data_IF_600906093095
#
_entry.id   IF_600906093095
#
_cell.length_a   1.000
_cell.length_b   1.000
_cell.length_c   1.000
_cell.angle_alpha   90.00
_cell.angle_beta   90.00
_cell.angle_gamma   90.00
#
_symmetry.space_group_name_H-M   'P 1'
#
loop_
_entity.id
_entity.type
_entity.pdbx_description
1 polymer ?
#
# COMPACT_ATOMS: atom_id res chain seq x y z
N UNK A 1 -30.63 32.16 4.76
CA UNK A 1 -29.63 32.56 4.81
C UNK A 1 -29.31 31.16 6.14
N UNK A 2 -28.37 30.37 5.56
CA UNK A 2 -27.64 28.91 6.11
C UNK A 2 -26.29 29.26 5.96
N UNK A 3 -25.80 28.38 7.14
CA UNK A 3 -24.88 27.53 7.10
C UNK A 3 -23.20 28.47 7.69
N UNK A 4 -23.50 29.51 8.93
CA UNK A 4 -22.70 29.43 9.87
C UNK A 4 -22.59 28.26 10.61
N UNK A 5 -21.55 27.00 10.46
CA UNK A 5 -21.43 26.42 11.74
C UNK A 5 -19.90 26.38 10.95
N UNK A 6 -19.31 26.59 12.37
CA UNK A 6 -18.10 26.90 12.42
C UNK A 6 -17.57 25.39 12.45
N UNK A 7 -16.33 25.33 12.08
CA UNK A 7 -15.74 24.63 12.58
C UNK A 7 -14.93 24.21 13.53
N UNK A 8 -15.06 23.82 14.69
CA UNK A 8 -14.68 23.56 15.84
C UNK A 8 -12.64 24.22 15.56
N UNK A 9 -12.42 25.18 16.04
CA UNK A 9 -10.76 25.17 15.85
C UNK A 9 -9.85 24.02 16.58
N UNK A 10 -10.27 23.12 17.41
CA UNK A 10 -9.87 22.08 17.68
C UNK A 10 -9.58 20.90 16.73
N UNK A 11 -10.37 20.80 15.50
CA UNK A 11 -10.23 20.32 14.44
C UNK A 11 -9.36 20.24 13.48
N UNK A 12 -8.07 21.09 14.03
CA UNK A 12 -6.97 21.43 13.42
C UNK A 12 -6.28 19.90 13.00
N UNK A 13 -6.54 19.58 12.11
CA UNK A 13 -5.98 18.11 12.16
C UNK A 13 -4.27 18.55 11.55
N UNK A 14 -3.71 18.30 12.86
CA UNK A 14 -2.61 18.91 12.90
C UNK A 14 -1.25 17.52 12.69
N UNK A 15 -0.74 17.19 11.52
CA UNK A 15 -0.10 16.61 10.89
C UNK A 15 0.92 16.16 12.36
N UNK A 16 1.69 14.87 12.50
CA UNK A 16 3.11 15.11 13.38
C UNK A 16 4.21 15.47 12.68
N UNK A 17 4.89 16.88 13.00
CA UNK A 17 5.71 17.66 12.20
C UNK A 17 5.07 19.31 12.99
N UNK A 18 4.08 19.27 13.21
CA UNK A 18 3.25 20.96 13.53
C UNK A 18 2.87 21.63 11.83
N UNK A 19 2.89 20.42 11.01
CA UNK A 19 2.39 21.10 9.45
C UNK A 19 0.64 20.84 9.84
N UNK A 20 0.11 21.58 9.53
CA UNK A 20 -1.38 22.16 9.71
C UNK A 20 -1.38 21.70 7.89
N UNK A 21 -2.56 20.70 7.59
CA UNK A 21 -2.38 20.96 6.12
C UNK A 21 -3.13 22.02 5.52
N UNK A 22 -3.81 22.62 6.45
CA UNK A 22 -4.09 24.16 5.61
C UNK A 22 -3.07 25.31 5.57
N UNK A 23 -2.21 24.90 5.97
CA UNK A 23 -1.00 26.07 6.36
C UNK A 23 0.03 25.88 4.85
N UNK A 24 -0.67 24.88 4.14
CA UNK A 24 -0.25 24.90 2.79
C UNK A 24 -1.16 24.90 1.50
N UNK A 25 -2.25 25.32 2.08
CA UNK A 25 -3.23 25.68 1.20
C UNK A 25 -3.49 27.49 1.06
N UNK A 26 -2.87 27.79 0.19
CA UNK A 26 -2.82 29.15 -0.54
C UNK A 26 -4.65 29.12 -1.67
N UNK A 27 -5.23 30.61 -1.05
CA UNK A 27 -6.25 30.63 -1.75
C UNK A 27 -6.00 31.78 -3.13
N UNK A 28 -6.01 31.58 -4.14
CA UNK A 28 -5.82 32.42 -5.32
C UNK A 28 -7.26 32.95 -6.14
N UNK A 29 -7.48 33.70 -7.00
CA UNK A 29 -8.30 34.01 -7.46
C UNK A 29 -8.87 32.76 -7.99
N UNK A 30 -8.25 31.34 -8.46
CA UNK A 30 -8.65 30.41 -9.43
C UNK A 30 -9.38 29.61 -8.02
N UNK A 31 -9.71 29.67 -6.96
CA UNK A 31 -9.59 28.82 -5.82
C UNK A 31 -8.25 28.13 -4.92
N UNK A 32 -8.52 27.57 -3.88
CA UNK A 32 -7.73 27.09 -3.06
C UNK A 32 -6.59 26.35 -3.82
N UNK A 33 -5.07 26.50 -3.61
CA UNK A 33 -4.21 25.91 -4.46
C UNK A 33 -3.40 25.59 -3.38
N UNK A 34 -2.51 24.65 -3.06
CA UNK A 34 -2.23 23.74 -2.54
C UNK A 34 -0.31 23.58 -2.87
N UNK A 35 0.25 24.02 -2.11
CA UNK A 35 1.54 24.79 -2.16
C UNK A 35 2.43 24.07 -0.80
N UNK A 36 2.91 22.73 -1.20
CA UNK A 36 3.73 22.39 -0.06
C UNK A 36 5.22 22.86 0.68
N UNK A 37 5.33 23.34 2.18
CA UNK A 37 6.26 24.39 2.06
C UNK A 37 7.34 23.79 2.53
N UNK A 38 7.48 22.03 2.67
CA UNK A 38 8.80 21.35 2.49
C UNK A 38 9.17 20.63 1.26
N UNK A 39 9.86 21.25 0.28
CA UNK A 39 10.27 20.67 -0.92
C UNK A 39 11.25 19.43 -1.08
N UNK A 40 11.74 19.04 0.01
CA UNK A 40 12.47 18.13 0.41
C UNK A 40 12.78 16.60 0.37
N UNK A 41 11.10 16.27 0.71
CA UNK A 41 11.16 14.70 -0.18
C UNK A 41 10.66 14.50 -1.16
N UNK A 42 10.00 15.58 -2.27
CA UNK A 42 8.74 15.53 -3.42
C UNK A 42 8.16 15.45 -3.33
N UNK A 43 7.54 14.43 -1.90
CA UNK A 43 5.84 13.80 -1.45
C UNK A 43 4.82 14.83 -1.31
N UNK A 44 3.81 14.27 -2.32
CA UNK A 44 2.58 15.13 -2.36
C UNK A 44 1.95 14.95 -0.85
N UNK A 45 1.13 15.72 -0.45
CA UNK A 45 0.40 15.68 0.65
C UNK A 45 -0.75 14.50 0.82
N UNK A 46 -1.31 14.24 -0.20
CA UNK A 46 -2.38 13.13 -0.38
C UNK A 46 -1.33 12.10 0.61
N UNK A 47 0.06 11.82 -0.60
CA UNK A 47 0.90 10.51 -0.06
C UNK A 47 1.35 10.74 1.70
N UNK A 48 1.64 11.51 2.09
CA UNK A 48 1.58 11.93 3.28
C UNK A 48 0.25 11.34 4.38
N UNK A 49 -0.83 11.82 4.31
CA UNK A 49 -2.02 11.86 5.27
C UNK A 49 -2.67 10.27 4.75
N UNK A 50 -1.94 9.68 3.33
CA UNK A 50 -1.98 8.73 2.96
C UNK A 50 -1.05 7.71 3.65
N UNK A 51 -0.01 7.97 4.20
CA UNK A 51 0.88 7.13 5.09
C UNK A 51 0.36 6.99 6.54
N UNK A 52 -0.21 7.92 7.24
CA UNK A 52 -0.30 8.49 8.47
C UNK A 52 -1.40 7.63 8.52
N UNK A 53 -2.39 7.72 7.58
CA UNK A 53 -3.97 6.77 7.58
C UNK A 53 -4.53 7.84 8.30
N UNK A 54 -5.09 9.43 7.91
CA UNK A 54 -5.86 10.29 8.31
C UNK A 54 -6.89 10.12 7.22
N UNK A 55 -8.01 9.32 7.31
CA UNK A 55 -9.09 9.60 6.29
C UNK A 55 -9.57 10.72 5.99
N UNK A 56 -9.85 11.72 7.33
CA UNK A 56 -10.29 13.01 6.71
C UNK A 56 -9.78 13.65 6.46
N UNK A 57 -8.43 13.86 6.43
CA UNK A 57 -7.21 14.82 5.60
C UNK A 57 -7.12 14.03 3.97
N UNK A 58 -7.51 12.79 4.08
CA UNK A 58 -6.91 12.30 2.22
C UNK A 58 -8.21 12.76 1.98
N UNK A 59 -9.67 12.62 2.71
CA UNK A 59 -10.92 13.00 2.01
C UNK A 59 -11.04 14.72 1.24
N UNK A 60 -10.25 15.22 2.45
CA UNK A 60 -10.00 16.32 2.11
C UNK A 60 -9.39 17.16 0.87
N UNK A 61 -7.94 16.54 0.72
CA UNK A 61 -7.33 16.33 -0.16
C UNK A 61 -7.37 16.00 -1.72
N UNK A 62 -8.48 14.70 -1.60
CA UNK A 62 -8.51 13.96 -2.96
C UNK A 62 -9.89 15.40 -3.87
N UNK A 63 -10.85 16.18 -2.99
CA UNK A 63 -11.25 17.26 -3.71
C UNK A 63 -10.48 18.27 -4.26
N UNK A 64 -9.24 18.31 -3.64
CA UNK A 64 -8.29 19.60 -4.35
C UNK A 64 -6.99 18.66 -5.38
N UNK A 65 -6.84 17.40 -5.14
CA UNK A 65 -5.59 16.51 -5.56
C UNK A 65 -5.73 15.91 -6.99
N UNK A 66 -4.77 15.15 -7.73
CA UNK A 66 -4.99 14.38 -8.41
C UNK A 66 -4.61 13.21 -7.54
N UNK A 67 -5.39 11.69 -7.06
CA UNK A 67 -5.36 10.63 -6.35
C UNK A 67 -4.32 9.99 -7.27
N UNK A 68 -3.83 10.17 -8.00
CA UNK A 68 -2.98 9.30 -9.05
C UNK A 68 -1.17 10.50 -8.68
N UNK A 69 -1.68 11.98 -8.38
CA UNK A 69 -0.36 12.17 -8.32
C UNK A 69 0.96 11.45 -7.89
N UNK A 70 1.96 11.43 -8.34
CA UNK A 70 3.05 10.95 -8.42
C UNK A 70 3.63 11.81 -8.01
N UNK A 71 4.68 11.66 -6.76
CA UNK A 71 5.75 12.43 -5.87
C UNK A 71 6.88 12.13 -7.52
N UNK A 72 8.29 12.96 -7.36
CA UNK A 72 9.32 12.51 -7.79
C UNK A 72 9.99 10.97 -7.90
N UNK A 73 9.55 10.35 -6.70
CA UNK A 73 9.84 9.21 -6.13
C UNK A 73 9.10 8.04 -6.81
N UNK A 74 8.27 8.51 -7.39
CA UNK A 74 7.25 7.36 -8.35
C UNK A 74 6.38 6.66 -7.21
N UNK A 75 5.99 7.18 -6.14
CA UNK A 75 5.24 6.25 -5.10
C UNK A 75 3.77 7.05 -5.00
N UNK A 76 2.39 6.43 -4.82
CA UNK A 76 1.42 6.67 -4.98
C UNK A 76 0.73 7.09 -3.35
N UNK A 77 -0.09 7.55 -3.08
CA UNK A 77 -1.27 7.87 -2.00
C UNK A 77 -1.49 6.26 -1.37
N UNK A 78 -1.55 5.57 -2.65
CA UNK A 78 -2.54 3.72 -2.42
C UNK A 78 -1.20 2.79 -1.95
N UNK A 79 -0.22 3.19 -2.50
CA UNK A 79 0.99 2.33 -2.32
C UNK A 79 1.75 2.70 -0.74
N UNK A 80 1.61 3.62 0.02
CA UNK A 80 1.93 4.60 1.21
C UNK A 80 1.07 3.87 1.80
N UNK A 81 -0.51 4.26 1.47
CA UNK A 81 -1.72 3.43 2.51
C UNK A 81 -0.92 2.03 2.68
N UNK A 82 -0.92 1.16 1.49
CA UNK A 82 -0.90 -0.26 1.74
C UNK A 82 0.82 -0.04 2.67
N UNK A 83 1.59 0.32 2.21
CA UNK A 83 3.29 -0.02 3.36
C UNK A 83 3.36 0.38 4.72
N UNK A 84 2.34 1.35 5.19
CA UNK A 84 2.12 1.69 6.50
C UNK A 84 0.96 1.06 7.45
N UNK A 85 0.46 0.09 6.49
CA UNK A 85 -0.55 -1.03 7.32
C UNK A 85 -1.99 0.41 7.11
N UNK A 86 -2.08 0.77 6.47
CA UNK A 86 -3.80 1.90 6.27
C UNK A 86 -4.48 1.22 5.64
N UNK A 87 -4.92 0.14 6.07
CA UNK A 87 -6.36 -0.26 5.21
C UNK A 87 -7.30 0.30 4.91
N UNK A 88 -8.04 1.21 5.88
CA UNK A 88 -9.31 1.89 5.65
C UNK A 88 -8.97 3.03 4.70
N UNK A 89 -8.02 3.59 4.83
CA UNK A 89 -7.37 4.48 3.80
C UNK A 89 -7.09 4.00 2.63
N UNK A 90 -6.17 2.93 2.23
CA UNK A 90 -6.55 2.25 1.30
C UNK A 90 -7.28 1.82 0.79
N UNK A 91 -8.30 1.11 1.36
CA UNK A 91 -9.81 0.83 1.12
C UNK A 91 -10.35 2.33 0.17
N UNK A 92 -10.73 3.28 1.27
CA UNK A 92 -11.64 4.41 0.61
C UNK A 92 -10.14 4.76 -0.93
N UNK A 93 -8.89 4.80 -0.69
CA UNK A 93 -8.30 5.56 -2.14
C UNK A 93 -8.62 4.47 -3.38
N UNK A 94 -9.14 3.54 -3.28
CA UNK A 94 -9.41 2.24 -4.04
C UNK A 94 -11.30 2.89 -4.46
N UNK A 95 -11.76 2.72 -3.73
CA UNK A 95 -13.21 3.48 -4.01
C UNK A 95 -13.09 5.02 -4.76
N UNK A 96 -12.01 5.39 -3.91
CA UNK A 96 -11.91 6.98 -4.95
C UNK A 96 -11.42 6.67 -6.58
N UNK A 97 -11.07 5.29 -7.05
CA UNK A 97 -10.65 5.35 -7.86
C UNK A 97 -8.94 5.13 -8.37
N UNK A 98 -8.76 5.45 -7.24
CA UNK A 98 -6.79 5.71 -7.28
C UNK A 98 -6.04 4.22 -8.00
N UNK A 99 -5.25 4.39 -8.61
CA UNK A 99 -4.97 3.76 -9.57
C UNK A 99 -4.15 2.37 -8.82
N UNK A 100 -4.19 1.28 -9.06
CA UNK A 100 -3.54 0.09 -8.63
C UNK A 100 -1.71 -0.16 -9.10
N UNK A 101 -1.61 0.99 -10.09
CA UNK A 101 -0.56 0.50 -10.86
C UNK A 101 0.03 2.48 -11.17
N UNK A 102 1.28 2.15 -10.39
CA UNK A 102 1.79 3.47 -10.16
C UNK A 102 3.57 3.67 -11.32
N UNK A 103 4.27 4.41 -11.25
CA UNK A 103 5.37 4.38 -12.27
C UNK A 103 6.16 3.20 -11.46
N UNK A 104 7.10 2.52 -12.02
CA UNK A 104 7.61 1.54 -11.19
C UNK A 104 6.75 0.69 -9.91
N UNK A 105 6.61 0.95 -9.47
CA UNK A 105 5.96 -0.11 -8.37
C UNK A 105 4.18 0.17 -8.76
N UNK A 106 3.56 -1.32 -7.89
CA UNK A 106 2.28 -1.32 -7.95
C UNK A 106 2.18 -2.06 -6.47
N UNK A 107 0.70 -1.00 -6.36
CA UNK A 107 0.10 -1.61 -4.87
C UNK A 107 0.53 -2.86 -4.26
N UNK A 108 0.26 -4.11 -5.21
CA UNK A 108 0.30 -5.38 -4.54
C UNK A 108 1.72 -5.75 -4.00
N UNK A 109 3.09 -4.32 -4.40
CA UNK A 109 4.24 -4.97 -4.02
C UNK A 109 4.12 -4.47 -2.64
N UNK A 110 3.63 -3.47 -2.11
CA UNK A 110 3.22 -2.91 -1.03
C UNK A 110 1.98 -3.83 0.15
N UNK A 111 1.44 -4.32 -0.36
CA UNK A 111 0.18 -5.19 0.31
C UNK A 111 0.17 -6.07 1.55
N UNK A 112 1.75 -7.10 0.91
CA UNK A 112 2.34 -7.67 1.74
C UNK A 112 2.72 -7.52 3.10
N UNK A 113 3.07 -5.92 3.16
CA UNK A 113 3.94 -5.07 3.96
C UNK A 113 2.62 -4.85 5.44
N UNK A 114 1.44 -4.83 4.57
CA UNK A 114 -0.28 -4.57 5.68
C UNK A 114 0.27 -5.94 6.35
N UNK A 115 0.03 -7.15 6.14
CA UNK A 115 -0.14 -7.91 6.84
C UNK A 115 -1.41 -8.96 6.36
N UNK A 116 -2.32 -7.91 5.46
CA UNK A 116 -3.82 -7.84 5.58
C UNK A 116 -4.03 -8.90 4.27
N UNK A 117 -4.13 -10.20 4.74
CA UNK A 117 -4.41 -11.10 3.25
C UNK A 117 -6.04 -10.63 2.73
N UNK A 118 -6.65 -10.22 2.95
CA UNK A 118 -8.34 -9.94 2.69
C UNK A 118 -7.78 -8.52 1.58
N UNK A 119 -6.89 -7.26 1.74
CA UNK A 119 -6.65 -6.64 0.86
C UNK A 119 -5.75 -7.34 -0.29
N UNK A 120 -4.46 -8.10 -0.04
CA UNK A 120 -4.32 -8.77 -1.40
C UNK A 120 -5.09 -9.81 -2.14
N UNK A 121 -6.24 -10.22 -1.24
CA UNK A 121 -7.23 -11.02 -2.49
C UNK A 121 -8.26 -9.46 -3.15
N UNK A 122 -8.69 -8.73 -2.37
CA UNK A 122 -9.08 -7.39 -2.49
C UNK A 122 -8.25 -7.14 -4.28
N UNK A 123 -7.36 -6.82 -3.96
CA UNK A 123 -6.30 -6.66 -5.39
C UNK A 123 -6.14 -7.28 -6.18
N UNK A 124 -6.12 -8.36 -6.04
CA UNK A 124 -5.89 -9.57 -7.05
C UNK A 124 -7.20 -9.85 -7.90
N UNK A 125 -8.44 -10.16 -6.58
CA UNK A 125 -9.77 -10.65 -7.62
C UNK A 125 -10.47 -9.57 -8.26
N UNK A 126 -10.63 -8.04 -7.07
CA UNK A 126 -11.56 -7.29 -7.20
C UNK A 126 -11.09 -6.37 -8.15
N UNK A 127 -9.35 -5.61 -8.46
CA UNK A 127 -8.94 -5.10 -9.23
C UNK A 127 -8.14 -5.69 -10.16
N UNK A 128 -7.74 -6.70 -10.60
CA UNK A 128 -7.37 -7.49 -11.62
C UNK A 128 -5.67 -7.69 -11.60
N UNK A 129 -5.33 -7.62 -10.36
CA UNK A 129 -3.45 -7.21 -10.46
C UNK A 129 -3.02 -8.43 -10.68
N UNK A 130 -2.08 -8.21 -11.30
CA UNK A 130 -1.32 -9.14 -11.40
C UNK A 130 -0.71 -9.90 -9.78
N UNK A 131 -1.04 -10.78 -9.71
CA UNK A 131 -0.27 -11.43 -8.80
C UNK A 131 1.54 -11.62 -8.68
N UNK A 132 2.08 -11.94 -9.97
CA UNK A 132 3.20 -12.00 -10.44
C UNK A 132 4.11 -10.39 -11.04
N UNK A 133 3.20 -9.36 -10.56
CA UNK A 133 3.88 -7.74 -10.90
C UNK A 133 5.60 -7.87 -10.44
N UNK A 134 6.27 -7.88 -11.37
CA UNK A 134 7.24 -6.92 -11.24
C UNK A 134 8.11 -5.44 -11.02
N UNK A 135 7.95 -5.22 -9.80
CA UNK A 135 8.88 -3.83 -9.91
C UNK A 135 9.79 -3.20 -10.54
N UNK A 136 10.55 -2.21 -10.24
CA UNK A 136 11.86 -1.66 -11.47
C UNK A 136 13.57 -2.78 -10.60
N UNK A 137 13.38 -3.53 -9.74
CA UNK A 137 14.11 -4.25 -9.45
C UNK A 137 14.01 -5.70 -10.02
N UNK A 138 12.83 -6.16 -10.54
CA UNK A 138 12.13 -7.15 -10.80
C UNK A 138 11.89 -8.32 -9.25
N UNK A 139 11.27 -7.62 -8.32
CA UNK A 139 11.14 -7.93 -7.34
C UNK A 139 9.41 -8.16 -7.31
N UNK A 140 8.61 -9.00 -6.70
CA UNK A 140 7.53 -9.45 -6.93
C UNK A 140 7.13 -9.40 -5.39
N UNK A 141 5.33 -9.82 -5.33
CA UNK A 141 4.84 -9.30 -4.06
C UNK A 141 5.50 -10.17 -2.98
N UNK A 142 5.59 -11.74 -3.50
CA UNK A 142 5.96 -12.64 -2.33
C UNK A 142 7.33 -12.67 -1.94
N UNK A 143 8.52 -11.42 -2.67
CA UNK A 143 9.69 -11.17 -2.43
C UNK A 143 9.19 -10.30 -0.82
N UNK A 144 8.42 -9.03 -1.19
CA UNK A 144 8.17 -8.02 -0.61
C UNK A 144 7.83 -9.13 1.12
N UNK A 145 6.63 -10.10 0.92
CA UNK A 145 6.43 -11.24 1.81
C UNK A 145 7.84 -10.92 3.06
N UNK A 146 8.69 -11.27 2.71
CA UNK A 146 10.00 -11.24 3.24
C UNK A 146 9.71 -10.66 4.19
N UNK A 147 10.16 -9.08 3.94
CA UNK A 147 10.41 -8.05 4.89
C UNK A 147 9.19 -8.25 6.57
N UNK A 148 8.53 -8.95 6.19
CA UNK A 148 7.69 -8.96 7.29
C UNK A 148 8.28 -9.78 8.76
N UNK A 149 8.04 -10.01 9.88
CA UNK A 149 7.91 -11.07 10.62
C UNK A 149 7.85 -12.45 10.25
N UNK A 150 8.32 -13.63 10.57
CA UNK A 150 8.37 -14.84 9.99
C UNK A 150 7.20 -14.95 10.79
N UNK A 151 6.19 -14.88 11.24
CA UNK A 151 4.79 -15.00 11.75
C UNK A 151 3.98 -14.64 10.55
N UNK A 152 3.74 -13.54 10.30
CA UNK A 152 3.08 -12.86 8.95
C UNK A 152 3.77 -13.08 7.75
N UNK A 153 5.03 -12.80 7.56
CA UNK A 153 5.03 -13.51 6.40
C UNK A 153 4.81 -15.26 6.15
N UNK A 154 4.99 -15.83 6.91
CA UNK A 154 4.51 -17.63 6.68
C UNK A 154 3.11 -17.37 5.73
N UNK A 155 2.23 -16.20 6.87
CA UNK A 155 0.45 -16.47 6.21
C UNK A 155 0.35 -15.61 5.06
N UNK A 156 1.13 -14.20 4.66
CA UNK A 156 1.17 -13.75 3.58
C UNK A 156 1.54 -14.43 2.62
N UNK A 157 2.47 -15.74 2.54
CA UNK A 157 3.48 -16.34 1.76
C UNK A 157 2.77 -17.58 1.41
N UNK A 158 2.03 -18.01 2.31
CA UNK A 158 0.86 -19.32 1.46
C UNK A 158 -0.12 -18.62 1.07
N UNK A 159 -1.05 -17.11 1.48
CA UNK A 159 -2.13 -16.57 1.00
C UNK A 159 -1.30 -16.17 -0.97
N UNK A 160 -0.31 -15.69 -0.73
CA UNK A 160 0.32 -15.83 -2.11
C UNK A 160 -0.16 -16.61 -3.27
N UNK A 161 0.61 -17.51 -2.70
CA UNK A 161 0.68 -19.49 -2.96
C UNK A 161 -0.78 -19.57 -3.65
N UNK A 162 -1.76 -19.46 -2.66
CA UNK A 162 -3.11 -20.03 -3.24
C UNK A 162 -3.59 -19.23 -4.46
N UNK A 163 -3.13 -17.56 -4.30
CA UNK A 163 -3.23 -16.89 -5.75
C UNK A 163 -2.29 -17.17 -6.62
N UNK A 164 -1.16 -18.04 -6.72
CA UNK A 164 -1.01 -18.48 -7.63
C UNK A 164 0.38 -17.60 -8.10
N UNK A 165 0.93 -17.12 -6.69
CA UNK A 165 1.96 -16.65 -6.90
C UNK A 165 3.49 -17.46 -7.54
N UNK A 166 4.20 -17.07 -8.65
CA UNK A 166 5.02 -17.67 -9.06
C UNK A 166 6.88 -17.23 -7.95
N UNK A 167 7.46 -18.42 -7.41
CA UNK A 167 8.91 -18.54 -6.58
C UNK A 167 9.85 -18.71 -7.57
N UNK A 168 9.32 -19.09 -8.85
CA UNK A 168 10.79 -18.52 -9.90
C UNK A 168 11.33 -17.91 -10.33
N UNK A 169 10.13 -16.44 -10.70
CA UNK A 169 10.73 -15.21 -11.32
C UNK A 169 12.01 -15.10 -9.98
N UNK A 170 12.82 -14.14 -11.31
CA UNK A 170 14.01 -13.84 -10.31
C UNK A 170 14.58 -12.26 -10.59
N UNK A 171 14.74 -11.72 -9.84
CA UNK A 171 15.25 -10.59 -9.18
C UNK A 171 16.37 -10.40 -9.81
N UNK A 172 16.67 -9.09 -10.12
CA UNK A 172 17.79 -8.72 -11.31
C UNK A 172 17.80 -9.84 -11.96
N UNK A 173 17.22 -10.60 -12.63
CA UNK A 173 17.18 -11.71 -13.18
C UNK A 173 18.34 -12.82 -12.32
N UNK A 174 18.27 -12.79 -10.97
CA UNK A 174 19.48 -13.24 -10.82
C UNK A 174 19.15 -14.91 -9.81
N UNK A 175 18.36 -13.96 -8.43
CA UNK A 175 17.64 -14.31 -7.21
C UNK A 175 16.49 -14.27 -7.78
N UNK A 176 16.20 -15.98 -7.07
CA UNK A 176 15.03 -16.45 -6.70
C UNK A 176 14.10 -15.80 -5.38
N UNK A 177 13.17 -15.93 -5.48
CA UNK A 177 12.67 -16.19 -3.67
C UNK A 177 13.06 -17.13 -2.60
N UNK A 178 13.41 -18.16 -3.56
CA UNK A 178 13.95 -19.29 -2.67
C UNK A 178 15.39 -18.83 -2.15
N UNK A 179 15.64 -18.37 -3.10
CA UNK A 179 17.75 -17.55 -2.72
C UNK A 179 17.35 -16.50 -1.97
N UNK A 180 16.46 -15.78 -1.73
CA UNK A 180 16.55 -14.24 -1.03
C UNK A 180 16.05 -15.02 0.52
N UNK A 181 15.08 -15.73 0.16
CA UNK A 181 14.65 -16.10 1.95
C UNK A 181 15.88 -17.12 2.38
N UNK A 182 16.60 -18.03 1.69
CA UNK A 182 18.33 -18.30 2.28
C UNK A 182 19.17 -17.59 2.84
N UNK A 183 19.06 -16.56 1.92
CA UNK A 183 20.26 -15.51 1.96
C UNK A 183 19.87 -14.51 3.69
N UNK A 184 18.86 -14.64 3.66
CA UNK A 184 18.04 -13.39 4.88
C UNK A 184 18.28 -14.64 6.12
N UNK A 185 18.03 -16.26 5.79
CA UNK A 185 18.14 -16.70 6.91
C UNK A 185 16.60 -17.18 7.16
N UNK A 186 15.56 -17.15 6.43
CA UNK A 186 14.14 -17.30 6.78
C UNK A 186 14.08 -18.41 6.27
N UNK A 187 14.96 -19.72 6.27
CA UNK A 187 14.62 -21.00 5.50
C UNK A 187 13.12 -21.74 5.74
N UNK A 188 12.85 -21.51 7.25
CA UNK A 188 11.14 -21.58 7.44
C UNK A 188 10.48 -21.30 6.22
N UNK A 189 10.32 -20.31 6.01
CA UNK A 189 9.10 -19.46 5.16
C UNK A 189 9.30 -20.85 3.43
N UNK A 190 10.64 -21.78 3.17
CA UNK A 190 10.99 -21.81 1.77
C UNK A 190 10.55 -23.38 1.84
N UNK A 191 10.00 -23.98 3.18
CA UNK A 191 9.84 -25.01 3.51
C UNK A 191 8.63 -25.63 3.21
N UNK A 192 7.96 -25.97 2.10
CA UNK A 192 6.29 -26.91 2.59
C UNK A 192 5.89 -27.49 3.46
N UNK A 193 6.91 -28.30 3.77
CA UNK A 193 7.07 -29.13 5.02
C UNK A 193 6.41 -28.75 6.64
N UNK A 194 5.41 -27.66 6.83
CA UNK A 194 4.94 -27.51 7.97
C UNK A 194 3.31 -27.33 7.88
N UNK A 195 2.94 -27.65 6.75
CA UNK A 195 0.92 -27.84 6.89
C UNK A 195 0.63 -29.05 5.53
N UNK A 196 0.45 -30.33 6.49
CA UNK A 196 -0.32 -31.23 5.27
C UNK A 196 -1.01 -30.99 4.37
N UNK A 197 -1.10 -31.02 3.03
CA UNK A 197 -1.36 -30.84 2.39
C UNK A 197 -3.18 -30.73 1.96
N UNK A 198 -3.92 -31.68 2.95
CA UNK A 198 -5.13 -31.50 3.58
C UNK A 198 -5.85 -30.05 4.53
N UNK A 199 -4.32 -29.55 4.95
CA UNK A 199 -4.75 -28.74 5.94
C UNK A 199 -4.49 -27.04 4.93
N UNK A 200 -3.73 -27.42 3.85
CA UNK A 200 -3.69 -26.36 3.34
C UNK A 200 -5.03 -26.38 1.67
N UNK A 201 -5.27 -26.93 1.35
CA UNK A 201 -6.70 -27.31 0.57
C UNK A 201 -7.76 -26.93 1.50
N UNK A 202 -7.87 -26.54 2.60
CA UNK A 202 -8.96 -26.30 3.91
C UNK A 202 -8.55 -25.18 4.03
N UNK A 203 -7.39 -24.86 4.43
CA UNK A 203 -7.50 -23.57 4.37
C UNK A 203 -7.67 -22.42 2.88
N UNK A 204 -7.27 -22.65 1.72
CA UNK A 204 -7.70 -22.36 0.52
C UNK A 204 -9.01 -22.28 0.45
N UNK A 205 -9.67 -23.12 0.70
CA UNK A 205 -11.43 -23.42 0.88
C UNK A 205 -12.02 -22.54 1.83
N UNK A 206 -11.22 -22.29 3.31
CA UNK A 206 -12.07 -21.13 4.06
C UNK A 206 -11.68 -19.86 3.82
N UNK A 207 -10.78 -19.49 3.18
CA UNK A 207 -10.36 -18.14 2.45
C UNK A 207 -10.82 -17.36 1.46
N UNK A 208 -11.18 -18.73 0.87
CA UNK A 208 -11.54 -18.10 -0.71
C UNK A 208 -12.84 -17.88 -0.74
N UNK A 209 -13.69 -19.08 0.03
CA UNK A 209 -14.99 -18.40 0.13
C UNK A 209 -15.88 -17.41 0.80
#
# INVERSE_FOLDING_TARGET
QELERGWDEEEIITLPIGLSVMDNFRYTENGPVYSPKNRTLGVTPLVLAAAEGRDAAVCILLGFSNIDKEPDSGVTALFMALYYNRISTAKMLLRQGAKVKASGYNALHAAPKSGSCEMITDLVKLYYVNVNVEDIDGATPIVYALQQPDERARSTILHLRCLKASEDLKLDHRWTFKDIARAIRKHSLVSEYGIPDDIFHLFIRLTLS
#
